data_IF_106082297269
#
_entry.id   IF_106082297269
#
_cell.length_a   1.000
_cell.length_b   1.000
_cell.length_c   1.000
_cell.angle_alpha   90.00
_cell.angle_beta   90.00
_cell.angle_gamma   90.00
#
_symmetry.space_group_name_H-M   'P 1'
#
loop_
_entity.id
_entity.type
_entity.pdbx_description
1 polymer ?
#
# COMPACT_ATOMS: atom_id res chain seq x y z
N UNK A 1 -31.11 27.04 32.51
CA UNK A 1 -30.77 26.02 31.71
C UNK A 1 -29.82 26.22 30.68
N UNK A 2 -28.09 25.74 31.58
CA UNK A 2 -27.26 26.21 31.14
C UNK A 2 -27.01 25.10 29.57
N UNK A 3 -26.63 25.99 28.79
CA UNK A 3 -26.26 24.92 27.57
C UNK A 3 -25.23 24.68 27.77
N UNK A 4 -25.34 23.30 27.52
CA UNK A 4 -24.19 22.32 27.31
C UNK A 4 -23.08 22.72 25.94
N UNK A 5 -22.07 23.51 26.46
CA UNK A 5 -21.18 23.57 25.33
C UNK A 5 -20.25 22.13 25.15
N UNK A 6 -21.00 21.79 23.69
CA UNK A 6 -20.84 20.74 23.17
C UNK A 6 -19.31 20.78 22.89
N UNK A 7 -18.18 20.46 23.45
CA UNK A 7 -16.79 20.63 23.34
C UNK A 7 -16.84 20.18 21.48
N UNK A 8 -16.27 21.04 20.36
CA UNK A 8 -16.45 20.79 19.25
C UNK A 8 -15.60 19.27 18.66
N UNK A 9 -16.08 18.57 18.55
CA UNK A 9 -15.63 16.68 18.07
C UNK A 9 -14.23 17.58 17.76
N UNK A 10 -13.12 16.76 17.90
CA UNK A 10 -11.75 16.95 17.30
C UNK A 10 -12.04 17.17 15.87
N UNK A 11 -11.68 17.54 14.82
CA UNK A 11 -11.55 17.47 13.61
C UNK A 11 -10.62 15.71 13.69
N UNK A 12 -11.87 14.91 12.32
CA UNK A 12 -10.84 14.00 11.98
C UNK A 12 -10.36 14.11 10.25
N UNK A 13 -9.77 13.11 10.27
CA UNK A 13 -9.00 13.22 8.73
C UNK A 13 -10.18 12.37 7.74
N UNK A 14 -10.75 11.82 8.26
CA UNK A 14 -12.35 11.47 7.80
C UNK A 14 -13.11 12.69 7.54
N UNK A 15 -12.90 13.36 8.08
CA UNK A 15 -14.47 14.96 8.09
C UNK A 15 -13.62 15.58 6.64
N UNK A 16 -12.30 14.84 6.30
CA UNK A 16 -11.99 15.71 4.57
C UNK A 16 -12.46 15.33 3.41
N UNK A 17 -13.03 13.74 3.35
CA UNK A 17 -13.47 13.13 2.53
C UNK A 17 -15.08 12.81 2.66
N UNK A 18 -15.10 12.66 1.13
CA UNK A 18 -16.43 12.16 0.59
C UNK A 18 -17.26 11.09 0.99
N UNK A 19 -16.05 9.88 0.79
CA UNK A 19 -16.24 8.43 0.97
C UNK A 19 -15.93 7.94 2.44
N UNK A 20 -16.60 6.90 2.46
CA UNK A 20 -16.75 6.57 3.65
C UNK A 20 -15.38 5.55 4.09
N UNK A 21 -14.46 6.57 4.83
CA UNK A 21 -13.01 6.03 5.32
C UNK A 21 -12.84 5.53 6.89
N UNK A 22 -11.92 4.38 7.22
CA UNK A 22 -11.28 4.80 8.69
C UNK A 22 -9.70 5.00 8.37
N UNK A 23 -9.35 5.12 9.68
CA UNK A 23 -8.22 6.37 10.20
C UNK A 23 -8.47 6.72 11.21
N UNK A 24 -8.11 5.77 12.23
CA UNK A 24 -8.01 5.79 13.53
C UNK A 24 -6.70 5.77 13.99
N UNK A 25 -6.30 4.54 13.57
CA UNK A 25 -4.58 5.12 13.74
C UNK A 25 -3.75 5.61 13.14
N UNK A 26 -4.18 6.69 12.08
CA UNK A 26 -3.14 8.09 11.83
C UNK A 26 -3.61 9.27 12.57
N UNK A 27 -5.21 9.06 13.01
CA UNK A 27 -5.77 10.26 14.11
C UNK A 27 -5.51 10.31 15.08
N UNK A 28 -4.83 8.70 15.86
CA UNK A 28 -4.24 8.74 17.00
C UNK A 28 -3.03 9.11 17.00
N UNK A 29 -2.40 9.02 15.87
CA UNK A 29 -0.62 8.85 15.43
C UNK A 29 -0.33 10.47 15.49
N UNK A 30 -1.32 11.19 14.64
CA UNK A 30 -1.04 12.84 14.35
C UNK A 30 -1.77 13.40 15.99
N UNK A 31 -2.30 12.75 17.07
CA UNK A 31 -3.05 13.60 17.93
C UNK A 31 -4.04 14.63 17.47
N UNK A 32 -3.75 15.79 17.89
CA UNK A 32 -4.79 16.51 18.05
C UNK A 32 -5.58 17.48 16.17
N UNK A 33 -6.61 18.44 16.18
CA UNK A 33 -6.97 18.51 15.02
C UNK A 33 -6.02 19.25 13.86
N UNK A 34 -5.23 20.55 14.74
CA UNK A 34 -4.78 21.14 14.16
C UNK A 34 -3.57 20.20 12.83
N UNK A 35 -2.90 19.43 14.00
CA UNK A 35 -1.65 18.70 13.67
C UNK A 35 -2.48 17.80 12.38
N UNK A 36 -3.58 17.03 12.28
CA UNK A 36 -4.42 16.68 11.15
C UNK A 36 -4.48 17.67 9.97
N UNK A 37 -5.40 18.58 10.38
CA UNK A 37 -5.47 20.00 9.26
C UNK A 37 -4.53 20.20 8.73
N UNK A 38 -3.35 20.46 9.40
CA UNK A 38 -1.68 20.81 9.01
C UNK A 38 -1.21 19.22 7.86
N UNK A 39 -1.66 18.26 7.92
CA UNK A 39 -1.00 17.46 7.62
C UNK A 39 -2.01 17.24 6.02
N UNK A 40 -2.97 17.00 6.23
CA UNK A 40 -3.62 17.29 5.09
C UNK A 40 -3.76 18.47 3.71
N UNK A 41 -3.67 19.71 4.54
CA UNK A 41 -3.29 20.80 3.32
C UNK A 41 -1.85 20.37 2.92
N UNK A 42 -0.56 19.88 3.50
CA UNK A 42 0.61 20.09 3.10
C UNK A 42 0.62 18.75 1.89
N UNK A 43 -0.08 17.50 2.17
CA UNK A 43 -0.36 16.58 0.57
C UNK A 43 -1.42 16.93 -0.10
N UNK A 44 -2.62 17.85 0.10
CA UNK A 44 -3.02 18.61 -0.70
C UNK A 44 -2.33 19.11 -1.76
N UNK A 45 -1.73 20.43 -0.83
CA UNK A 45 -0.74 20.78 -1.36
C UNK A 45 0.13 20.26 -2.70
N UNK A 46 1.15 19.34 -2.05
CA UNK A 46 2.17 18.57 -3.12
C UNK A 46 0.88 17.53 -4.32
N UNK A 47 -0.08 17.12 -4.16
CA UNK A 47 -0.69 16.59 -5.41
C UNK A 47 -1.11 17.57 -6.09
N UNK A 48 -1.96 18.46 -5.46
CA UNK A 48 -2.24 19.43 -6.58
C UNK A 48 -1.24 20.33 -7.74
N UNK A 49 0.26 20.31 -6.89
CA UNK A 49 1.13 20.81 -7.36
C UNK A 49 1.48 19.90 -8.82
N UNK A 50 1.39 18.41 -8.22
CA UNK A 50 2.07 17.64 -8.92
C UNK A 50 1.25 17.08 -9.59
N UNK A 51 -0.67 17.28 -10.59
CA UNK A 51 -1.62 16.76 -11.05
C UNK A 51 -1.90 18.39 -12.06
N UNK A 52 -0.99 19.30 -11.78
CA UNK A 52 -1.68 20.51 -12.74
C UNK A 52 -0.80 20.61 -13.89
N UNK A 53 0.35 19.55 -13.69
CA UNK A 53 0.89 19.42 -15.11
C UNK A 53 0.71 18.16 -15.44
N UNK A 54 -0.56 17.32 -15.18
CA UNK A 54 -0.34 16.04 -15.62
C UNK A 54 -1.71 16.24 -16.79
N UNK A 55 -1.39 15.50 -18.21
CA UNK A 55 -1.60 15.10 -19.38
C UNK A 55 -2.94 13.69 -19.28
N UNK A 56 -3.42 13.11 -19.85
CA UNK A 56 -4.98 12.30 -19.78
C UNK A 56 -3.27 11.00 -19.67
N UNK A 57 -2.32 10.80 -20.75
CA UNK A 57 -1.50 9.50 -20.36
C UNK A 57 -0.86 9.43 -18.42
N UNK A 58 -0.65 10.79 -18.03
CA UNK A 58 -0.02 11.43 -16.53
C UNK A 58 -1.27 10.46 -15.56
N UNK A 59 -2.58 11.14 -16.09
CA UNK A 59 -3.78 10.62 -14.91
C UNK A 59 -3.82 9.02 -14.92
N UNK A 60 -3.70 8.32 -16.24
CA UNK A 60 -3.92 7.26 -16.51
C UNK A 60 -2.31 6.29 -15.73
N UNK A 61 -1.71 6.44 -15.47
CA UNK A 61 -0.30 6.13 -15.27
C UNK A 61 -0.79 5.81 -12.93
N UNK A 62 -1.09 7.37 -13.04
CA UNK A 62 -1.26 7.57 -11.63
C UNK A 62 -3.20 6.19 -11.36
N UNK A 63 -3.37 5.77 -11.94
CA UNK A 63 -4.80 5.29 -12.01
C UNK A 63 -4.44 4.10 -11.72
N UNK A 64 -3.21 3.56 -12.79
CA UNK A 64 -2.49 2.23 -12.40
C UNK A 64 -1.50 1.86 -11.21
N UNK A 65 -1.31 3.05 -10.85
CA UNK A 65 -0.36 3.19 -9.40
C UNK A 65 -1.19 3.52 -8.08
N UNK A 66 -2.63 3.42 -8.05
CA UNK A 66 -3.94 3.24 -7.49
C UNK A 66 -3.95 2.02 -7.73
N UNK A 67 -4.25 1.32 -8.19
CA UNK A 67 -4.74 -0.22 -8.47
C UNK A 67 -3.22 -1.36 -7.67
N UNK A 68 -2.64 -0.66 -7.84
CA UNK A 68 -1.09 -1.52 -7.73
C UNK A 68 -0.81 -1.12 -5.85
N UNK A 69 -1.24 -0.09 -5.65
CA UNK A 69 -1.01 0.30 -4.21
C UNK A 69 -1.95 -0.66 -3.53
N UNK A 70 -3.49 -0.68 -3.93
CA UNK A 70 -4.31 -1.43 -3.37
C UNK A 70 -4.41 -3.10 -3.05
N UNK A 71 -3.22 -3.32 -4.27
CA UNK A 71 -3.34 -4.80 -4.56
C UNK A 71 -1.92 -5.42 -3.45
N UNK A 72 -1.34 -4.37 -3.54
CA UNK A 72 -0.33 -4.51 -2.39
C UNK A 72 -0.46 -4.25 -1.06
N UNK A 73 -1.71 -3.87 -0.44
CA UNK A 73 -2.20 -3.64 0.37
C UNK A 73 -2.80 -5.36 0.92
N UNK A 74 -3.70 -5.86 -0.41
CA UNK A 74 -3.95 -7.10 -0.11
C UNK A 74 -2.71 -8.04 0.25
N UNK A 75 -1.66 -7.65 -0.60
CA UNK A 75 -0.65 -8.78 -0.60
C UNK A 75 0.55 -8.95 0.73
N UNK A 76 0.50 -7.37 1.12
CA UNK A 76 0.68 -7.36 2.67
C UNK A 76 -0.19 -7.54 4.09
N UNK A 77 -1.29 -7.76 4.00
CA UNK A 77 -2.11 -8.71 4.74
C UNK A 77 -1.90 -9.97 4.87
N UNK A 78 -2.20 -10.28 3.10
CA UNK A 78 -1.95 -12.10 2.88
C UNK A 78 -0.52 -12.40 3.59
N UNK A 79 0.56 -11.36 3.26
CA UNK A 79 2.01 -12.04 3.90
C UNK A 79 1.94 -11.91 5.67
N UNK A 80 1.19 -11.27 6.04
CA UNK A 80 0.93 -10.88 7.38
C UNK A 80 0.37 -12.21 8.06
N UNK A 81 -0.56 -12.71 7.56
CA UNK A 81 -1.50 -13.64 8.12
C UNK A 81 -1.06 -15.17 7.92
N UNK A 82 -0.42 -15.05 6.60
CA UNK A 82 0.35 -16.54 6.32
C UNK A 82 2.02 -16.45 7.29
N UNK A 83 2.41 -15.36 7.57
CA UNK A 83 3.28 -15.40 8.86
C UNK A 83 3.00 -16.12 10.02
N UNK A 84 1.59 -15.62 10.41
CA UNK A 84 1.32 -16.07 11.29
C UNK A 84 0.82 -17.69 11.75
N UNK A 85 0.16 -18.05 10.24
CA UNK A 85 0.06 -19.42 10.38
C UNK A 85 1.40 -20.07 10.61
N UNK A 86 2.49 -19.68 9.04
CA UNK A 86 3.54 -20.54 9.17
C UNK A 86 4.17 -20.90 10.75
N UNK A 87 4.39 -19.90 11.56
CA UNK A 87 4.91 -18.93 12.95
C UNK A 87 3.99 -20.34 13.87
N UNK A 88 2.91 -20.44 13.65
CA UNK A 88 1.89 -21.47 14.69
C UNK A 88 2.12 -22.91 13.97
N UNK A 89 2.37 -23.36 12.81
CA UNK A 89 2.89 -24.39 12.37
C UNK A 89 4.46 -24.34 12.69
N UNK A 90 5.38 -23.50 13.29
CA UNK A 90 7.02 -23.67 13.68
C UNK A 90 7.50 -23.96 12.40
N UNK A 91 7.10 -23.09 11.21
CA UNK A 91 7.94 -22.93 9.96
C UNK A 91 8.60 -22.08 9.72
N UNK A 92 9.54 -22.07 10.63
CA UNK A 92 10.04 -20.37 10.90
C UNK A 92 10.53 -19.40 10.30
N UNK A 93 11.23 -20.28 9.28
CA UNK A 93 12.07 -19.66 8.15
C UNK A 93 10.71 -19.13 7.04
N UNK A 94 9.59 -20.28 6.95
CA UNK A 94 8.31 -19.42 6.34
C UNK A 94 8.09 -17.64 7.21
N UNK A 95 7.82 -18.09 8.11
CA UNK A 95 7.71 -16.94 9.23
C UNK A 95 8.24 -15.80 8.45
N UNK A 96 9.45 -15.79 8.62
CA UNK A 96 10.44 -14.19 8.45
C UNK A 96 10.54 -14.24 7.16
N UNK A 97 10.37 -14.99 6.47
CA UNK A 97 10.12 -14.44 4.89
C UNK A 97 8.80 -13.37 4.78
N UNK A 98 7.94 -14.49 5.19
CA UNK A 98 6.78 -13.91 4.72
C UNK A 98 6.73 -12.52 5.73
N UNK A 99 6.77 -12.39 6.65
CA UNK A 99 6.94 -10.84 8.33
C UNK A 99 7.52 -10.13 6.78
N UNK A 100 9.12 -10.28 6.42
CA UNK A 100 9.64 -9.23 5.88
C UNK A 100 8.97 -8.38 4.29
N UNK A 101 8.16 -9.65 3.42
CA UNK A 101 7.41 -9.05 2.83
C UNK A 101 6.44 -8.25 3.04
N UNK A 102 5.72 -8.73 3.95
CA UNK A 102 4.57 -8.04 4.41
C UNK A 102 4.79 -6.63 4.61
N UNK A 103 5.83 -6.54 5.84
CA UNK A 103 6.42 -5.11 5.60
C UNK A 103 7.14 -4.29 4.49
N UNK A 104 7.58 -4.90 3.44
CA UNK A 104 7.67 -4.55 2.07
C UNK A 104 6.72 -3.79 1.43
N UNK A 105 5.48 -4.77 1.27
CA UNK A 105 4.28 -4.58 0.49
C UNK A 105 3.48 -3.30 1.14
N UNK A 106 3.53 -3.00 2.53
CA UNK A 106 2.95 -2.41 2.92
C UNK A 106 3.56 -0.77 3.13
N UNK A 107 5.30 -0.95 2.93
CA UNK A 107 5.40 0.33 2.82
C UNK A 107 5.49 0.67 0.96
N UNK A 108 5.31 -0.01 0.33
CA UNK A 108 5.45 -0.21 -1.44
C UNK A 108 4.44 0.55 -1.55
N UNK A 109 2.89 0.04 -1.16
CA UNK A 109 1.82 0.50 -0.99
C UNK A 109 1.68 2.18 -0.92
N UNK A 110 2.29 2.83 0.13
CA UNK A 110 2.08 3.77 0.15
C UNK A 110 2.93 4.69 -0.93
N UNK A 111 4.44 4.31 -0.71
CA UNK A 111 5.41 4.91 -2.12
C UNK A 111 4.88 5.23 -3.32
N UNK A 112 4.09 4.01 -3.71
CA UNK A 112 3.37 3.98 -4.92
C UNK A 112 2.12 5.18 -4.83
N UNK A 113 2.01 5.74 -3.91
CA UNK A 113 1.13 6.77 -4.45
C UNK A 113 1.95 8.14 -4.09
N UNK A 114 3.61 8.39 -3.77
CA UNK A 114 4.15 9.33 -3.36
C UNK A 114 4.46 10.46 -4.31
N UNK A 115 3.97 12.06 -4.73
CA UNK A 115 4.09 12.32 -5.95
C UNK A 115 5.34 12.73 -5.90
N UNK A 116 6.60 12.61 -5.14
CA UNK A 116 8.00 13.18 -5.41
C UNK A 116 8.31 11.67 -5.95
N UNK A 117 7.88 10.74 -6.26
CA UNK A 117 8.25 9.50 -6.86
C UNK A 117 7.92 9.10 -8.21
N UNK A 118 8.77 8.86 -9.34
CA UNK A 118 8.41 8.77 -10.58
C UNK A 118 8.50 7.32 -10.96
N UNK A 119 7.47 6.66 -11.78
CA UNK A 119 6.82 5.49 -12.08
C UNK A 119 8.24 4.25 -12.23
N UNK A 120 9.41 5.18 -13.33
CA UNK A 120 10.14 4.23 -12.67
C UNK A 120 10.72 4.11 -11.74
N UNK A 121 11.01 4.93 -10.94
CA UNK A 121 12.00 5.37 -9.78
C UNK A 121 11.20 3.68 -8.07
N UNK A 122 9.68 4.03 -8.47
CA UNK A 122 9.27 3.06 -7.69
C UNK A 122 8.94 1.56 -8.23
N UNK A 123 9.02 1.10 -8.98
CA UNK A 123 8.88 0.38 -10.33
C UNK A 123 9.63 -0.34 -9.66
N UNK A 124 11.63 0.31 -9.85
CA UNK A 124 12.86 -1.01 -9.86
C UNK A 124 13.31 -0.39 -8.37
N UNK A 125 12.33 0.27 -7.23
CA UNK A 125 13.04 0.69 -6.25
C UNK A 125 13.62 -0.87 -5.28
N UNK A 126 15.00 -0.79 -4.64
CA UNK A 126 15.36 -1.75 -3.82
C UNK A 126 14.62 -1.79 -2.79
N UNK A 127 14.03 -2.79 -1.88
CA UNK A 127 13.90 -3.14 -0.68
C UNK A 127 14.62 -2.01 0.68
N UNK A 128 15.82 -1.96 0.40
CA UNK A 128 16.63 -0.99 1.15
C UNK A 128 16.07 0.55 1.02
N UNK A 129 15.85 0.79 -0.64
CA UNK A 129 15.60 1.96 -0.56
C UNK A 129 13.95 2.59 -0.42
N UNK A 130 13.14 1.43 -0.58
CA UNK A 130 11.63 1.25 0.22
C UNK A 130 11.80 1.77 1.26
N UNK A 131 12.54 1.13 2.31
CA UNK A 131 12.27 1.64 3.76
C UNK A 131 13.27 2.83 4.37
N UNK A 132 13.92 3.45 3.10
CA UNK A 132 14.75 4.32 3.45
C UNK A 132 13.72 5.72 2.96
N UNK A 133 13.20 5.81 2.06
CA UNK A 133 11.55 6.67 1.14
C UNK A 133 10.65 6.63 2.36
N UNK A 134 10.12 5.70 3.08
CA UNK A 134 8.94 5.28 3.68
C UNK A 134 9.47 6.28 4.78
N UNK A 135 10.78 5.82 5.31
CA UNK A 135 11.13 6.42 7.10
C UNK A 135 11.15 7.58 6.71
N UNK A 136 11.49 8.39 5.54
CA UNK A 136 12.30 9.51 5.49
C UNK A 136 10.64 10.58 5.66
N UNK A 137 9.73 10.07 4.66
CA UNK A 137 8.54 10.30 4.20
C UNK A 137 7.49 10.60 5.53
N UNK A 138 7.29 9.34 5.86
CA UNK A 138 5.94 8.84 6.89
C UNK A 138 6.41 8.72 8.06
N UNK A 139 7.51 8.30 8.69
CA UNK A 139 7.87 8.04 9.93
C UNK A 139 8.97 8.92 10.91
N UNK A 140 8.90 9.79 10.00
CA UNK A 140 10.15 10.70 11.03
C UNK A 140 10.11 12.02 10.62
N UNK A 141 10.76 12.69 12.00
CA UNK A 141 10.70 13.94 11.68
C UNK A 141 9.30 14.55 12.40
N UNK A 142 8.52 15.76 12.24
CA UNK A 142 7.77 16.47 13.18
C UNK A 142 6.05 16.46 12.72
N UNK A 143 6.10 15.74 11.19
CA UNK A 143 4.78 15.70 10.55
C UNK A 143 4.72 13.82 10.66
N UNK A 144 5.54 13.29 11.13
CA UNK A 144 5.64 11.96 11.32
C UNK A 144 3.91 11.45 11.30
N UNK A 145 3.13 10.40 10.18
CA UNK A 145 2.00 9.59 10.47
C UNK A 145 2.03 7.84 11.05
N UNK A 146 3.69 7.46 10.11
CA UNK A 146 3.66 6.11 11.07
C UNK A 146 4.12 6.51 12.34
N UNK A 147 3.91 5.64 13.39
CA UNK A 147 4.64 5.62 15.15
C UNK A 147 5.43 4.55 14.77
N UNK A 148 5.74 3.96 14.07
CA UNK A 148 6.60 2.60 14.38
C UNK A 148 7.77 2.84 13.38
N UNK A 149 9.27 2.84 13.94
CA UNK A 149 10.75 2.98 13.59
C UNK A 149 11.04 1.98 12.12
N UNK A 150 10.13 2.04 11.06
CA UNK A 150 10.27 1.63 9.49
C UNK A 150 11.49 1.05 9.48
N UNK A 151 13.19 1.60 9.86
CA UNK A 151 13.75 1.38 9.13
C UNK A 151 14.41 -0.09 9.98
N UNK A 152 14.28 0.52 11.38
CA UNK A 152 14.51 -0.78 12.50
C UNK A 152 13.78 -1.69 12.29
N UNK A 153 12.51 -1.78 11.84
CA UNK A 153 11.43 -2.85 11.66
C UNK A 153 11.77 -4.08 10.72
N UNK A 154 12.19 -3.01 9.34
CA UNK A 154 12.65 -3.78 8.53
C UNK A 154 13.77 -4.51 8.43
N UNK A 155 14.83 -3.88 9.21
CA UNK A 155 16.25 -4.35 9.23
C UNK A 155 16.24 -5.54 10.27
N UNK A 156 15.25 -5.18 11.80
CA UNK A 156 15.54 -6.92 12.27
C UNK A 156 14.25 -7.82 11.60
N UNK A 157 13.51 -7.52 10.26
CA UNK A 157 13.05 -8.72 9.86
C UNK A 157 13.48 -9.43 8.69
N UNK A 158 14.43 -8.24 7.88
CA UNK A 158 15.25 -8.57 6.62
C UNK A 158 16.64 -9.84 7.46
N UNK A 159 17.12 -9.26 8.43
CA UNK A 159 17.91 -10.06 9.45
C UNK A 159 17.72 -11.50 9.61
N UNK A 160 15.74 -11.63 10.42
CA UNK A 160 16.14 -12.85 10.54
C UNK A 160 15.61 -13.87 9.17
N UNK A 161 14.94 -13.02 8.55
CA UNK A 161 14.68 -13.71 6.83
C UNK A 161 16.12 -14.07 6.71
N UNK A 162 17.36 -13.58 6.45
CA UNK A 162 18.48 -13.72 5.73
C UNK A 162 19.49 -14.97 6.45
N UNK A 163 18.88 -14.70 7.97
CA UNK A 163 19.95 -15.42 9.34
C UNK A 163 19.42 -17.39 8.65
N UNK A 164 17.87 -17.36 8.37
CA UNK A 164 17.56 -18.30 8.35
C UNK A 164 17.43 -19.28 6.94
N UNK A 165 17.38 -18.06 6.05
CA UNK A 165 17.62 -18.51 4.57
C UNK A 165 19.06 -18.70 4.41
N UNK A 166 20.01 -18.24 4.45
CA UNK A 166 21.36 -18.50 4.20
C UNK A 166 22.69 -19.48 5.40
N UNK A 167 21.91 -19.47 6.90
CA UNK A 167 22.38 -20.76 7.56
C UNK A 167 21.77 -21.24 7.97
N UNK A 168 20.51 -21.33 7.60
CA UNK A 168 19.39 -22.45 8.50
C UNK A 168 19.44 -22.91 9.29
N UNK A 169 19.56 -22.41 10.66
CA UNK A 169 19.78 -23.15 12.07
C UNK A 169 19.08 -23.88 12.59
N UNK A 170 20.14 -24.61 13.24
CA UNK A 170 19.54 -26.19 13.55
C UNK A 170 18.59 -25.74 14.74
N UNK A 171 18.32 -25.05 15.80
CA UNK A 171 17.60 -24.09 16.68
C UNK A 171 17.54 -22.69 16.74
N UNK A 172 16.48 -21.69 17.15
CA UNK A 172 15.88 -20.72 16.49
C UNK A 172 17.19 -19.70 17.31
N UNK A 173 17.77 -18.84 17.15
CA UNK A 173 18.47 -18.15 18.25
C UNK A 173 18.18 -17.23 18.49
N UNK A 174 16.88 -17.04 18.30
CA UNK A 174 16.24 -15.33 18.58
C UNK A 174 15.75 -15.40 19.91
N UNK A 175 15.74 -16.45 20.48
CA UNK A 175 15.07 -16.78 21.45
C UNK A 175 15.39 -15.81 23.05
N UNK A 176 16.62 -15.53 22.71
CA UNK A 176 17.45 -14.58 23.78
C UNK A 176 17.90 -13.72 22.95
N UNK A 177 17.22 -12.72 22.07
CA UNK A 177 17.08 -11.61 21.52
C UNK A 177 15.48 -11.10 21.44
N UNK A 178 14.64 -10.73 22.53
CA UNK A 178 13.44 -10.28 22.62
C UNK A 178 13.38 -9.66 21.51
N UNK A 179 14.13 -8.71 21.31
CA UNK A 179 13.52 -7.10 20.62
C UNK A 179 13.50 -7.49 18.86
N UNK A 180 14.14 -8.82 18.46
CA UNK A 180 13.88 -9.11 17.24
C UNK A 180 12.37 -9.82 17.10
N UNK A 181 12.36 -10.53 18.09
CA UNK A 181 11.03 -10.78 18.37
C UNK A 181 9.38 -10.14 18.48
N UNK A 182 9.79 -8.99 18.78
CA UNK A 182 8.99 -7.53 19.24
C UNK A 182 8.71 -7.14 17.91
N UNK A 183 9.27 -7.61 17.08
CA UNK A 183 9.83 -6.75 15.38
C UNK A 183 8.60 -7.84 14.95
N UNK A 184 7.86 -9.16 14.97
CA UNK A 184 6.78 -9.34 14.21
C UNK A 184 5.76 -9.33 15.03
N UNK A 185 6.10 -8.83 16.50
CA UNK A 185 4.78 -8.67 17.03
C UNK A 185 4.10 -7.71 16.35
N UNK A 186 4.58 -6.94 16.27
CA UNK A 186 4.19 -5.13 15.97
C UNK A 186 4.18 -4.51 14.46
N UNK A 187 4.26 -6.27 13.55
CA UNK A 187 3.79 -5.83 11.86
C UNK A 187 2.59 -5.90 11.95
N UNK A 188 1.24 -6.54 12.51
CA UNK A 188 0.21 -6.37 12.08
C UNK A 188 0.01 -4.67 12.45
N UNK A 189 0.57 -4.25 13.71
CA UNK A 189 -0.33 -2.75 13.60
C UNK A 189 0.63 -2.28 12.46
N UNK A 190 1.66 -2.18 12.35
CA UNK A 190 2.34 -1.57 10.83
C UNK A 190 1.68 -1.91 9.68
N UNK A 191 1.47 -3.14 9.09
CA UNK A 191 0.77 -3.21 7.84
C UNK A 191 -0.81 -2.33 8.01
N UNK A 192 -1.51 -2.36 9.69
CA UNK A 192 -2.44 -1.57 9.49
C UNK A 192 -2.57 -0.30 9.40
N UNK A 193 -1.30 0.24 9.59
CA UNK A 193 -1.42 1.91 9.73
C UNK A 193 -1.04 2.17 8.17
N UNK A 194 -0.46 1.00 7.59
CA UNK A 194 0.48 1.76 6.23
C UNK A 194 -0.62 1.16 5.14
N UNK A 195 -1.95 0.20 5.39
CA UNK A 195 -2.73 0.72 4.51
C UNK A 195 -3.92 1.60 4.76
N UNK A 196 -4.16 2.16 6.15
CA UNK A 196 -4.61 3.74 6.44
C UNK A 196 -4.36 4.54 5.89
N UNK A 197 -3.12 4.81 5.65
CA UNK A 197 -2.03 5.84 4.96
C UNK A 197 -2.03 5.97 3.76
N UNK A 198 -1.77 4.37 2.53
CA UNK A 198 -2.45 3.93 1.28
C UNK A 198 -3.78 4.84 1.06
N UNK A 199 -4.88 4.46 1.68
CA UNK A 199 -6.19 5.17 1.54
C UNK A 199 -6.17 6.52 1.86
N UNK A 200 -5.63 7.16 2.66
CA UNK A 200 -5.51 8.40 2.78
C UNK A 200 -4.45 8.96 1.41
N UNK A 201 -3.50 8.77 1.19
CA UNK A 201 -2.67 9.17 -0.06
C UNK A 201 -3.65 9.27 -1.47
N UNK A 202 -4.57 7.78 -1.40
CA UNK A 202 -5.38 7.53 -3.00
C UNK A 202 -6.49 8.35 -2.34
N UNK A 203 -7.04 9.01 -1.48
CA UNK A 203 -8.34 9.75 -0.79
C UNK A 203 -7.71 11.45 -1.55
N UNK A 204 -6.44 11.87 -0.73
CA UNK A 204 -5.66 13.01 -0.91
C UNK A 204 -5.32 13.30 -2.70
N UNK A 205 -4.77 12.03 -3.63
CA UNK A 205 -4.50 12.15 -4.97
C UNK A 205 -5.66 12.26 -5.60
N UNK A 206 -7.00 11.88 -5.81
CA UNK A 206 -8.11 11.53 -6.39
C UNK A 206 -8.69 13.12 -5.74
N UNK A 207 -9.13 13.51 -4.63
CA UNK A 207 -9.48 14.84 -4.74
C UNK A 207 -8.73 15.60 -5.14
N UNK A 208 -7.12 16.13 -5.61
CA UNK A 208 -6.72 17.14 -5.98
C UNK A 208 -6.76 17.06 -7.79
N UNK A 209 -6.38 15.92 -8.33
CA UNK A 209 -6.54 15.54 -9.68
C UNK A 209 -7.71 15.76 -9.90
N UNK A 210 -9.34 15.74 -9.15
CA UNK A 210 -10.58 15.78 -9.58
C UNK A 210 -10.77 17.61 -9.52
N UNK A 211 -10.14 18.21 -8.76
CA UNK A 211 -9.92 19.55 -8.72
C UNK A 211 -8.94 20.09 -9.56
N UNK A 212 -8.27 19.85 -10.55
CA UNK A 212 -7.39 19.86 -11.68
C UNK A 212 -8.19 19.36 -12.90
N UNK A 213 -9.55 18.99 -12.52
CA UNK A 213 -10.26 18.41 -14.05
C UNK A 213 -9.21 16.96 -14.58
N UNK A 214 -8.93 16.20 -13.49
CA UNK A 214 -7.62 14.67 -14.02
C UNK A 214 -8.45 13.91 -13.47
N UNK A 215 -9.50 13.80 -12.51
CA UNK A 215 -10.33 12.92 -12.09
C UNK A 215 -10.88 11.37 -12.92
N UNK A 216 -10.39 11.22 -14.59
CA UNK A 216 -10.69 10.63 -15.61
C UNK A 216 -9.82 10.44 -16.40
N UNK A 217 -8.93 9.85 -16.95
CA UNK A 217 -8.14 9.79 -18.33
C UNK A 217 -8.83 8.47 -19.09
N UNK A 218 -8.28 8.82 -20.25
CA UNK A 218 -8.44 8.06 -21.87
C UNK A 218 -7.15 7.98 -22.13
N UNK A 219 -6.28 7.08 -22.55
CA UNK A 219 -4.79 6.42 -22.86
C UNK A 219 -4.93 7.51 -24.26
N UNK A 220 -4.19 8.34 -24.73
CA UNK A 220 -4.11 8.72 -26.05
C UNK A 220 -2.98 7.93 -26.77
N UNK A 221 -4.06 7.72 -27.86
CA UNK A 221 -3.51 6.57 -28.96
C UNK A 221 -2.25 6.77 -29.17
N UNK A 222 -1.84 7.42 -29.59
CA UNK A 222 -0.08 7.65 -30.34
C UNK A 222 0.36 7.36 -28.43
N UNK A 223 0.21 7.29 -27.64
CA UNK A 223 1.13 7.01 -26.51
C UNK A 223 0.56 5.80 -26.19
N UNK A 224 -0.22 4.96 -26.69
CA UNK A 224 -1.02 3.16 -26.28
C UNK A 224 0.37 2.14 -26.18
N UNK A 225 1.21 1.66 -27.15
CA UNK A 225 2.60 1.78 -26.82
C UNK A 225 3.34 1.27 -25.58
N UNK A 226 3.79 2.80 -25.19
CA UNK A 226 4.43 3.22 -23.84
C UNK A 226 3.40 3.58 -22.38
N UNK A 227 2.15 3.30 -22.87
CA UNK A 227 1.46 2.40 -21.84
C UNK A 227 1.32 0.87 -21.29
N UNK A 228 1.41 0.52 -22.41
CA UNK A 228 1.90 -1.25 -22.29
C UNK A 228 2.82 -1.33 -21.70
N UNK A 229 3.98 -0.73 -21.96
CA UNK A 229 5.18 -0.49 -21.21
C UNK A 229 5.17 -0.11 -19.64
N UNK A 230 4.37 0.62 -19.53
CA UNK A 230 4.85 1.22 -18.24
C UNK A 230 3.50 0.36 -17.09
N UNK A 231 2.60 -0.12 -17.83
CA UNK A 231 1.88 -0.83 -17.23
C UNK A 231 2.35 -2.32 -16.84
N UNK A 232 2.85 -2.58 -17.76
CA UNK A 232 3.78 -3.76 -17.50
C UNK A 232 4.90 -3.96 -16.05
N UNK A 233 5.83 -2.94 -16.37
CA UNK A 233 6.42 -2.68 -15.59
C UNK A 233 6.29 -2.53 -13.90
N UNK A 234 4.85 -2.05 -13.92
CA UNK A 234 4.41 -2.09 -12.94
C UNK A 234 3.94 -3.57 -12.71
N UNK A 235 3.17 -3.96 -13.45
CA UNK A 235 1.99 -5.72 -12.80
C UNK A 235 2.85 -6.67 -13.14
N UNK A 236 3.33 -6.54 -14.08
CA UNK A 236 3.99 -7.68 -14.75
C UNK A 236 5.51 -7.91 -14.44
N UNK A 237 6.01 -9.24 -14.79
CA UNK A 237 6.99 -10.33 -14.72
C UNK A 237 8.00 -10.09 -15.96
N UNK A 238 9.06 -10.04 -16.64
CA UNK A 238 9.99 -10.64 -17.32
C UNK A 238 10.80 -11.62 -16.98
N UNK A 239 10.73 -12.91 -17.66
CA UNK A 239 11.83 -14.11 -17.32
C UNK A 239 12.53 -14.02 -18.99
N UNK A 240 14.01 -12.76 -18.62
CA UNK A 240 14.55 -13.18 -19.79
C UNK A 240 15.06 -14.29 -20.75
N UNK A 241 15.56 -15.43 -19.78
CA UNK A 241 15.58 -17.13 -20.49
C UNK A 241 15.08 -17.12 -21.00
N UNK A 242 13.19 -17.37 -21.05
CA UNK A 242 12.21 -17.64 -21.72
C UNK A 242 11.60 -17.18 -22.17
N UNK A 243 12.00 -16.05 -22.76
CA UNK A 243 11.48 -14.11 -23.31
C UNK A 243 9.91 -14.50 -22.82
N UNK A 244 9.60 -14.79 -21.91
CA UNK A 244 8.26 -14.77 -20.82
C UNK A 244 7.66 -14.03 -20.53
N UNK A 245 6.62 -13.02 -20.75
CA UNK A 245 6.20 -11.86 -20.07
C UNK A 245 5.00 -12.41 -19.58
N UNK A 246 5.12 -12.32 -18.18
CA UNK A 246 4.02 -12.58 -17.23
C UNK A 246 3.37 -11.30 -16.45
N UNK A 247 1.61 -11.23 -17.30
CA UNK A 247 1.01 -10.45 -16.19
C UNK A 247 -0.19 -11.53 -15.96
N UNK A 248 -0.29 -11.12 -14.60
CA UNK A 248 -1.66 -12.17 -14.01
C UNK A 248 -3.07 -11.58 -15.30
N UNK A 249 -4.09 -12.63 -15.41
CA UNK A 249 -5.08 -12.48 -16.07
C UNK A 249 -6.14 -11.52 -15.62
N UNK A 250 -5.91 -11.01 -14.39
CA UNK A 250 -6.66 -9.70 -14.01
C UNK A 250 -6.36 -8.27 -14.59
N UNK A 251 -5.14 -8.45 -14.31
CA UNK A 251 -4.18 -7.13 -15.01
C UNK A 251 -4.55 -7.72 -16.79
N UNK A 252 -4.45 -8.60 -17.19
CA UNK A 252 -4.73 -8.40 -19.28
C UNK A 252 -6.35 -7.64 -18.90
N UNK A 253 -6.98 -8.16 -18.02
CA UNK A 253 -8.50 -7.34 -18.42
C UNK A 253 -8.53 -6.10 -18.31
N UNK A 254 -7.41 -5.60 -16.99
CA UNK A 254 -7.26 -4.09 -16.82
C UNK A 254 -6.47 -3.72 -17.67
N UNK A 255 -5.93 -4.18 -18.27
CA UNK A 255 -4.86 -3.11 -19.19
C UNK A 255 -5.86 -3.29 -20.63
N UNK A 256 -6.60 -3.95 -20.86
CA UNK A 256 -7.59 -3.95 -22.09
C UNK A 256 -8.85 -2.77 -21.65
N UNK A 257 -9.14 -2.68 -20.63
CA UNK A 257 -10.29 -1.54 -20.27
C UNK A 257 -9.52 0.01 -20.15
N UNK A 258 -8.45 -0.52 -19.23
CA UNK A 258 -7.77 0.95 -20.01
C UNK A 258 -7.38 1.79 -20.59
N UNK A 259 -7.59 0.33 -21.71
CA UNK A 259 -6.98 0.71 -23.18
C UNK A 259 -8.13 1.40 -23.98
N UNK A 260 -9.37 1.14 -23.52
CA UNK A 260 -10.60 0.48 -24.67
C UNK A 260 -11.61 1.53 -23.69
N UNK A 261 -11.74 1.40 -22.68
CA UNK A 261 -13.03 2.69 -21.68
C UNK A 261 -12.54 3.70 -20.95
N UNK A 262 -10.91 3.63 -20.98
CA UNK A 262 -9.93 4.68 -20.06
C UNK A 262 -10.45 4.46 -18.73
N UNK A 263 -10.16 5.56 -17.50
CA UNK A 263 -9.80 4.75 -16.33
C UNK A 263 -10.55 5.98 -15.53
N UNK A 264 -10.77 5.90 -14.26
CA UNK A 264 -10.83 6.65 -12.94
C UNK A 264 -9.80 6.38 -12.12
N UNK A 265 -9.71 7.93 -11.56
CA UNK A 265 -8.47 8.24 -10.93
C UNK A 265 -9.45 7.86 -9.19
N UNK A 266 -9.71 6.71 -8.40
CA UNK A 266 -10.77 6.53 -7.64
C UNK A 266 -9.76 6.63 -6.58
N UNK A 267 -10.32 6.39 -4.74
CA UNK A 267 -9.52 6.23 -3.88
C UNK A 267 -9.87 4.95 -3.60
N UNK A 268 -9.21 3.83 -2.96
CA UNK A 268 -9.10 2.84 -2.56
C UNK A 268 -10.38 1.93 -1.79
N UNK A 269 -11.12 3.13 -0.93
CA UNK A 269 -12.00 3.09 -0.17
C UNK A 269 -13.51 2.85 -1.30
N UNK A 270 -13.10 3.47 -2.62
CA UNK A 270 -14.28 2.65 -3.80
C UNK A 270 -13.96 1.96 -4.90
N UNK A 271 -12.31 1.67 -4.95
CA UNK A 271 -11.98 0.57 -6.01
C UNK A 271 -11.94 -0.59 -5.16
N UNK A 272 -12.36 -0.17 -3.76
CA UNK A 272 -12.16 -2.17 -3.03
C UNK A 272 -12.92 -3.05 -3.47
N UNK A 273 -14.22 -2.95 -4.22
CA UNK A 273 -15.57 -3.56 -4.20
C UNK A 273 -14.62 -4.94 -5.27
N UNK A 274 -14.29 -3.96 -6.60
CA UNK A 274 -13.48 -4.48 -7.67
C UNK A 274 -12.38 -5.69 -7.54
N UNK A 275 -11.46 -5.05 -6.51
CA UNK A 275 -10.41 -6.00 -6.23
C UNK A 275 -10.47 -7.09 -5.41
N UNK A 276 -11.91 -6.47 -3.96
CA UNK A 276 -12.18 -7.52 -3.27
C UNK A 276 -12.81 -9.10 -3.77
N UNK A 277 -13.55 -8.97 -5.38
CA UNK A 277 -13.91 -10.00 -5.82
C UNK A 277 -13.04 -10.80 -6.75
N UNK A 278 -12.32 -10.08 -6.87
CA UNK A 278 -11.22 -10.70 -7.93
C UNK A 278 -9.90 -11.00 -7.34
N UNK A 279 -9.56 -10.78 -5.79
CA UNK A 279 -8.09 -11.40 -4.89
C UNK A 279 -8.43 -12.57 -5.21
N UNK A 280 -7.07 -13.58 -5.54
CA UNK A 280 -6.94 -14.97 -5.29
C UNK A 280 -8.25 -15.99 -5.35
N UNK A 281 -9.31 -15.68 -6.58
CA UNK A 281 -10.60 -16.13 -7.02
C UNK A 281 -10.69 -16.23 -8.22
N UNK A 282 -10.01 -16.16 -9.28
CA UNK A 282 -10.16 -16.06 -10.52
C UNK A 282 -9.72 -17.51 -11.16
N UNK A 283 -8.42 -18.18 -10.40
CA UNK A 283 -7.75 -19.59 -10.81
C UNK A 283 -8.25 -20.21 -9.93
N UNK A 284 -8.79 -21.70 -10.17
CA UNK A 284 -8.83 -22.52 -9.56
C UNK A 284 -7.60 -23.50 -8.93
N UNK A 285 -6.66 -23.46 -10.23
CA UNK A 285 -5.43 -24.30 -9.86
C UNK A 285 -4.72 -23.24 -8.52
N UNK A 286 -3.95 -23.75 -7.53
CA UNK A 286 -2.99 -23.45 -6.59
C UNK A 286 -4.05 -21.99 -5.34
N UNK A 287 -5.41 -22.21 -5.94
CA UNK A 287 -6.33 -21.20 -4.92
C UNK A 287 -5.78 -21.45 -3.58
N UNK A 288 -5.33 -20.42 -2.62
CA UNK A 288 -5.09 -20.18 -1.45
C UNK A 288 -6.24 -21.22 -0.54
N UNK A 289 -5.85 -21.42 0.53
CA UNK A 289 -7.25 -21.82 1.43
C UNK A 289 -8.25 -20.57 1.86
N UNK A 290 -9.00 -20.97 1.96
CA UNK A 290 -10.59 -20.00 1.36
C UNK A 290 -10.86 -19.26 2.89
N UNK A 291 -10.36 -19.73 4.36
CA UNK A 291 -10.42 -18.65 5.02
C UNK A 291 -9.05 -17.80 5.31
N UNK A 292 -7.97 -18.00 4.99
CA UNK A 292 -6.88 -17.11 4.50
C UNK A 292 -7.49 -15.96 3.65
N UNK A 293 -8.36 -15.93 2.54
CA UNK A 293 -8.40 -15.23 1.92
C UNK A 293 -9.78 -14.39 2.33
N UNK A 294 -10.52 -15.14 2.99
CA UNK A 294 -11.69 -14.49 3.52
C UNK A 294 -11.15 -13.16 4.79
N UNK A 295 -9.89 -13.71 5.60
CA UNK A 295 -9.39 -12.58 6.52
C UNK A 295 -8.91 -11.64 5.88
N UNK A 296 -8.06 -11.87 5.05
CA UNK A 296 -7.52 -11.00 4.20
C UNK A 296 -8.22 -9.85 3.82
N UNK A 297 -9.02 -10.48 3.06
CA UNK A 297 -10.57 -9.28 3.05
C UNK A 297 -10.96 -9.06 3.89
N UNK A 298 -11.39 -9.62 4.75
CA UNK A 298 -12.11 -8.52 5.74
C UNK A 298 -11.08 -7.62 6.81
N UNK A 299 -9.31 -7.79 6.85
CA UNK A 299 -8.33 -7.15 7.41
C UNK A 299 -7.94 -5.83 6.35
N UNK A 300 -8.73 -5.82 5.22
CA UNK A 300 -8.66 -4.86 4.34
C UNK A 300 -9.71 -4.10 4.59
N UNK A 301 -10.87 -4.28 4.43
CA UNK A 301 -11.87 -4.05 4.30
C UNK A 301 -11.95 -2.72 5.78
N UNK A 302 -11.86 -3.40 6.91
CA UNK A 302 -11.40 -2.79 8.66
C UNK A 302 -10.41 -1.74 8.73
N UNK A 303 -9.07 -1.83 7.64
CA UNK A 303 -8.45 -0.86 7.63
C UNK A 303 -9.08 0.15 6.53
N UNK A 304 -9.72 -0.15 5.27
CA UNK A 304 -10.27 1.57 4.76
C UNK A 304 -11.69 1.77 5.57
N UNK A 305 -12.49 1.11 5.79
CA UNK A 305 -13.88 1.60 5.88
C UNK A 305 -14.64 0.73 7.43
#
# INVERSE_FOLDING_TARGET
MAAVSGNPKPLALEDFFEYRSRFDHLNINLGDGPSRQKYHDDWMFRYRRASGAWDDYDAAIWAVRCRQSLKLCFSATYFALASEQAREARVLASAYYLAYYSALHAMWAVIYLDPDQTLQKVAEITHSKIANVFHSVYASGAQRIIRYDARKLVENLRFMREYYSYRMPLNSPFRDHPELLKTHISLGGFVKQSIQLANLQSHLLSKAARRNKKGSACVPVERMGNFRQDFFLVNGKEHLEKAMWLLEPFDEIALSEFLSKGCDLLPHAVMFDHMFDCYMTITDIDKPDGDIIRRTKSLVYNALL
#
